data_IF_495099348498
#
_entry.id   IF_495099348498
#
_cell.length_a   1.000
_cell.length_b   1.000
_cell.length_c   1.000
_cell.angle_alpha   90.00
_cell.angle_beta   90.00
_cell.angle_gamma   90.00
#
_symmetry.space_group_name_H-M   'P 1'
#
loop_
_entity.id
_entity.type
_entity.pdbx_description
1 polymer ?
#
# COMPACT_ATOMS: atom_id res chain seq x y z
N UNK A 1 -67.51 -25.83 -37.36
CA UNK A 1 -65.81 -25.64 -37.82
C UNK A 1 -65.58 -24.61 -36.97
N UNK A 2 -64.05 -24.34 -36.64
CA UNK A 2 -63.16 -23.39 -36.08
C UNK A 2 -63.11 -23.39 -34.54
N UNK A 3 -62.85 -24.52 -33.71
CA UNK A 3 -60.82 -24.14 -33.52
C UNK A 3 -60.83 -23.14 -32.35
N UNK A 4 -60.68 -23.78 -31.08
CA UNK A 4 -60.25 -23.28 -29.75
C UNK A 4 -58.76 -23.75 -29.41
N UNK A 5 -57.82 -23.42 -29.59
CA UNK A 5 -56.69 -24.18 -29.57
C UNK A 5 -55.82 -23.42 -28.07
N UNK A 6 -55.01 -24.29 -26.99
CA UNK A 6 -54.15 -24.16 -26.44
C UNK A 6 -53.96 -22.78 -26.13
N UNK A 7 -53.77 -22.45 -24.05
CA UNK A 7 -51.92 -21.58 -23.71
C UNK A 7 -51.88 -22.65 -22.21
N UNK A 8 -50.80 -23.02 -22.55
CA UNK A 8 -50.34 -23.46 -21.29
C UNK A 8 -48.94 -22.97 -21.29
N UNK A 9 -48.63 -21.90 -20.24
CA UNK A 9 -47.61 -21.46 -20.18
C UNK A 9 -46.49 -22.16 -19.61
N UNK A 10 -45.51 -22.26 -19.81
CA UNK A 10 -44.29 -22.68 -19.52
C UNK A 10 -43.08 -21.69 -19.42
N UNK A 11 -43.10 -21.34 -17.84
CA UNK A 11 -41.93 -20.42 -17.65
C UNK A 11 -40.55 -21.02 -17.39
N UNK A 12 -39.88 -20.62 -18.71
CA UNK A 12 -37.99 -21.07 -18.24
C UNK A 12 -37.73 -19.86 -17.45
N UNK A 13 -37.09 -20.40 -16.28
CA UNK A 13 -36.34 -19.35 -15.43
C UNK A 13 -34.66 -19.24 -15.82
N UNK A 14 -34.37 -18.25 -16.46
CA UNK A 14 -33.07 -17.71 -16.87
C UNK A 14 -32.21 -17.36 -15.54
N UNK A 15 -31.16 -18.75 -15.31
CA UNK A 15 -30.04 -18.23 -14.58
C UNK A 15 -29.36 -17.38 -14.93
N UNK A 16 -29.47 -15.98 -14.55
CA UNK A 16 -28.18 -15.05 -14.93
C UNK A 16 -26.92 -15.77 -14.19
N UNK A 17 -25.61 -16.44 -14.89
CA UNK A 17 -24.66 -16.61 -14.13
C UNK A 17 -24.36 -15.19 -13.70
N UNK A 18 -23.46 -14.91 -12.37
CA UNK A 18 -23.06 -13.95 -11.97
C UNK A 18 -21.31 -13.91 -12.35
N UNK A 19 -21.39 -13.33 -13.40
CA UNK A 19 -19.57 -13.22 -13.79
C UNK A 19 -19.17 -12.41 -12.39
N UNK A 20 -17.73 -13.30 -11.66
CA UNK A 20 -17.30 -12.99 -10.58
C UNK A 20 -16.61 -11.98 -11.51
N UNK A 21 -15.91 -10.94 -10.62
CA UNK A 21 -14.91 -9.98 -11.24
C UNK A 21 -13.27 -10.57 -11.11
N UNK A 22 -13.48 -11.77 -11.76
CA UNK A 22 -12.26 -12.48 -11.78
C UNK A 22 -11.20 -11.27 -12.15
N UNK A 23 -10.02 -11.38 -11.79
CA UNK A 23 -8.79 -10.51 -11.90
C UNK A 23 -8.06 -11.40 -13.00
N UNK A 24 -8.14 -10.63 -14.71
CA UNK A 24 -7.28 -11.62 -15.89
C UNK A 24 -5.95 -12.64 -15.40
N UNK A 25 -5.97 -13.38 -15.64
CA UNK A 25 -4.64 -14.24 -15.56
C UNK A 25 -3.28 -13.73 -16.03
N UNK A 26 -3.40 -12.89 -16.99
CA UNK A 26 -2.22 -12.52 -17.69
C UNK A 26 -3.17 -10.83 -18.20
N UNK A 27 -1.83 -9.99 -17.86
CA UNK A 27 -1.94 -8.33 -18.20
C UNK A 27 -0.63 -7.95 -19.23
N UNK A 28 -1.51 -7.22 -20.33
CA UNK A 28 -0.28 -6.15 -21.02
C UNK A 28 -1.16 -4.83 -21.15
N UNK A 29 -0.81 -3.68 -20.59
CA UNK A 29 -0.90 -2.42 -20.39
C UNK A 29 0.56 -1.51 -21.23
N UNK A 30 -0.18 -0.76 -21.86
CA UNK A 30 1.14 0.22 -22.65
C UNK A 30 0.28 1.58 -22.54
N UNK A 31 0.68 2.39 -21.67
CA UNK A 31 0.70 3.92 -21.14
C UNK A 31 1.58 4.57 -21.73
N UNK A 32 1.44 6.00 -22.18
CA UNK A 32 2.11 7.11 -23.19
C UNK A 32 3.34 7.25 -21.66
N UNK A 33 4.64 7.51 -22.47
CA UNK A 33 5.92 7.87 -21.29
C UNK A 33 6.05 9.40 -21.83
N UNK A 34 5.22 10.10 -20.78
CA UNK A 34 6.29 11.73 -21.20
C UNK A 34 7.20 11.42 -20.11
N UNK A 35 8.35 11.98 -20.16
CA UNK A 35 9.10 12.51 -18.80
C UNK A 35 8.71 12.34 -17.27
N UNK A 36 7.31 13.47 -17.18
CA UNK A 36 6.51 12.87 -16.17
C UNK A 36 6.04 11.90 -15.51
N UNK A 37 5.36 11.01 -16.69
CA UNK A 37 5.28 9.65 -16.15
C UNK A 37 6.54 9.14 -16.24
N UNK A 38 7.47 8.51 -16.43
CA UNK A 38 8.38 7.92 -16.73
C UNK A 38 9.01 8.47 -15.19
N UNK A 39 8.96 9.95 -14.80
CA UNK A 39 9.58 9.96 -13.48
C UNK A 39 8.67 9.86 -12.28
N UNK A 40 7.50 10.35 -12.50
CA UNK A 40 6.63 9.35 -11.52
C UNK A 40 6.39 7.81 -11.38
N UNK A 41 7.09 7.10 -12.42
CA UNK A 41 6.75 5.43 -12.18
C UNK A 41 8.31 5.22 -11.58
N UNK A 42 9.16 5.86 -11.55
CA UNK A 42 10.74 5.34 -11.12
C UNK A 42 10.90 6.06 -9.53
N UNK A 43 10.30 7.15 -9.52
CA UNK A 43 10.39 7.63 -7.97
C UNK A 43 9.57 8.27 -6.71
N UNK A 44 9.67 8.15 -5.96
CA UNK A 44 8.69 7.91 -4.76
C UNK A 44 8.68 9.60 -4.47
N UNK A 45 7.46 10.73 -4.30
CA UNK A 45 7.11 11.84 -4.18
C UNK A 45 6.47 11.70 -2.15
N UNK A 46 7.06 11.95 -1.58
CA UNK A 46 6.67 11.70 -0.55
C UNK A 46 5.64 13.28 0.02
N UNK A 47 4.65 13.26 0.83
CA UNK A 47 3.84 14.04 0.79
C UNK A 47 4.75 14.68 1.72
N UNK A 48 4.52 16.10 1.94
CA UNK A 48 4.96 17.16 2.80
C UNK A 48 5.09 16.92 4.36
N UNK A 49 4.06 16.89 5.08
CA UNK A 49 4.40 15.85 6.37
C UNK A 49 3.98 14.57 6.74
N UNK A 50 4.76 13.72 5.66
CA UNK A 50 5.31 12.26 5.88
C UNK A 50 6.40 12.06 6.55
N UNK A 51 6.84 10.73 6.75
CA UNK A 51 7.78 10.90 7.87
C UNK A 51 9.30 10.42 6.63
N UNK A 52 8.47 10.31 5.73
CA UNK A 52 9.61 9.90 4.16
C UNK A 52 10.15 11.27 4.25
N UNK A 53 9.29 12.35 4.04
CA UNK A 53 9.78 13.65 3.75
C UNK A 53 10.38 14.27 4.47
N UNK A 54 10.40 14.32 5.29
CA UNK A 54 10.97 14.97 6.30
C UNK A 54 12.64 14.17 6.49
N UNK A 55 12.48 12.98 7.19
CA UNK A 55 14.01 12.65 7.06
C UNK A 55 14.93 12.29 5.24
N UNK A 56 14.42 12.66 4.30
CA UNK A 56 14.63 12.88 3.21
C UNK A 56 15.37 14.41 2.64
N UNK A 57 14.42 15.63 3.41
CA UNK A 57 14.95 16.63 3.60
C UNK A 57 16.19 16.55 4.33
N UNK A 58 15.75 16.55 5.68
CA UNK A 58 17.11 16.67 6.32
C UNK A 58 18.55 15.82 6.05
N UNK A 59 18.23 14.49 5.57
CA UNK A 59 19.72 13.91 4.79
C UNK A 59 20.02 14.81 3.37
N UNK A 60 19.22 15.43 3.02
CA UNK A 60 19.95 16.41 1.64
C UNK A 60 20.32 17.53 2.60
N UNK A 61 19.55 18.17 3.61
CA UNK A 61 19.86 19.60 4.39
C UNK A 61 21.44 19.29 5.07
N UNK A 62 21.45 18.48 5.68
CA UNK A 62 22.52 18.05 6.71
C UNK A 62 23.84 17.33 6.52
N UNK A 63 23.65 16.73 5.30
CA UNK A 63 24.16 15.37 4.55
C UNK A 63 23.98 14.01 5.16
N UNK A 64 23.61 14.02 6.21
CA UNK A 64 22.73 12.80 6.48
C UNK A 64 21.67 12.98 7.70
N UNK A 65 21.06 12.18 7.71
CA UNK A 65 20.27 12.25 9.29
C UNK A 65 19.91 10.72 10.02
N UNK A 66 19.21 10.86 10.82
CA UNK A 66 19.18 9.35 11.45
C UNK A 66 17.57 8.94 12.05
N UNK A 67 16.87 8.23 12.08
CA UNK A 67 16.03 7.55 12.32
C UNK A 67 15.99 6.04 13.21
N UNK A 68 15.27 6.35 14.27
CA UNK A 68 14.19 4.72 14.77
C UNK A 68 13.27 4.43 14.30
N UNK A 69 13.46 3.45 14.24
CA UNK A 69 12.45 2.45 13.33
C UNK A 69 12.02 1.11 13.47
N UNK A 70 11.29 0.28 13.40
CA UNK A 70 10.83 -1.39 13.52
C UNK A 70 11.18 -2.33 12.08
N UNK A 71 10.96 -1.10 11.12
CA UNK A 71 10.91 -1.27 9.62
C UNK A 71 11.52 -0.11 8.68
N UNK A 72 11.96 -0.48 7.77
CA UNK A 72 12.42 0.22 6.67
C UNK A 72 11.68 1.21 6.28
N UNK A 73 12.32 2.46 5.81
CA UNK A 73 11.57 3.49 5.20
C UNK A 73 11.24 3.88 3.96
N UNK A 74 12.12 3.22 3.05
CA UNK A 74 11.84 3.19 1.69
C UNK A 74 12.17 1.76 1.34
N UNK A 75 11.02 1.55 1.16
CA UNK A 75 10.78 0.26 0.90
C UNK A 75 10.51 -0.05 -0.83
N UNK A 76 11.58 -0.40 -1.69
CA UNK A 76 11.57 -0.84 -3.09
C UNK A 76 11.86 0.54 -3.69
N UNK A 77 11.63 1.68 -3.35
CA UNK A 77 12.19 2.48 -4.53
C UNK A 77 13.21 3.59 -3.64
N UNK A 78 14.57 3.63 -3.72
CA UNK A 78 15.39 4.46 -3.42
C UNK A 78 15.53 5.73 -3.65
N UNK A 79 15.16 5.96 -4.80
CA UNK A 79 15.06 7.25 -5.70
C UNK A 79 13.82 8.61 -5.17
N UNK A 80 13.66 9.55 -4.32
CA UNK A 80 12.96 10.49 -3.79
C UNK A 80 12.95 11.77 -4.46
N UNK A 81 11.94 12.18 -5.16
CA UNK A 81 11.51 13.62 -5.33
C UNK A 81 11.22 14.53 -4.52
N UNK A 82 12.01 15.37 -4.12
CA UNK A 82 12.06 16.89 -3.61
C UNK A 82 12.13 17.80 -4.49
N UNK A 83 10.78 19.05 -4.31
CA UNK A 83 10.78 19.50 -5.30
C UNK A 83 10.41 18.94 -6.71
N UNK A 84 11.49 19.90 -7.60
CA UNK A 84 12.09 19.48 -9.12
C UNK A 84 13.34 18.91 -9.15
N UNK A 85 14.02 18.36 -7.52
CA UNK A 85 15.16 17.57 -7.97
C UNK A 85 14.75 16.06 -7.48
N UNK A 86 16.14 14.91 -7.95
CA UNK A 86 15.12 13.83 -7.88
C UNK A 86 17.00 13.30 -6.82
N UNK A 87 16.84 12.30 -5.83
CA UNK A 87 18.04 12.09 -5.03
C UNK A 87 17.37 10.25 -4.30
N UNK A 88 18.76 10.32 -4.63
CA UNK A 88 19.00 8.21 -4.32
C UNK A 88 19.20 8.45 -2.54
N UNK A 89 18.36 7.57 -1.61
CA UNK A 89 18.16 8.16 -0.64
C UNK A 89 18.63 6.45 -0.12
N UNK A 90 19.87 6.71 0.37
CA UNK A 90 20.28 5.02 1.13
C UNK A 90 20.24 4.73 2.56
N UNK A 91 19.28 3.89 3.11
CA UNK A 91 19.12 3.46 4.17
C UNK A 91 20.23 2.39 4.90
N UNK A 92 20.80 2.71 5.85
CA UNK A 92 21.54 1.63 6.56
C UNK A 92 21.25 1.49 8.11
N UNK A 93 21.29 0.28 8.07
CA UNK A 93 20.57 -0.05 9.57
C UNK A 93 22.23 0.00 10.44
N UNK A 94 21.89 0.62 11.36
CA UNK A 94 23.22 0.60 12.46
C UNK A 94 22.96 -0.47 13.34
N UNK A 95 22.66 0.45 14.92
CA UNK A 95 22.22 -0.31 15.95
C UNK A 95 20.70 -1.22 16.53
N UNK A 96 20.69 -2.24 16.54
CA UNK A 96 19.17 -2.90 16.44
C UNK A 96 18.85 -3.23 18.57
N UNK A 97 18.35 -2.57 19.17
CA UNK A 97 17.58 -2.80 20.44
C UNK A 97 16.04 -3.34 20.56
N UNK A 98 16.16 -4.74 21.39
CA UNK A 98 14.63 -4.67 21.65
C UNK A 98 13.90 -4.37 22.61
N UNK A 99 12.82 -3.88 22.34
CA UNK A 99 11.56 -2.85 23.08
C UNK A 99 10.24 -3.42 23.00
N UNK A 100 9.65 -2.68 24.23
CA UNK A 100 8.43 -3.64 24.47
C UNK A 100 7.26 -2.33 23.78
N UNK A 101 6.33 -3.39 23.04
CA UNK A 101 5.34 -2.18 22.56
C UNK A 101 3.69 -2.99 22.96
N UNK A 102 3.34 -1.85 22.75
CA UNK A 102 1.66 -2.13 24.02
C UNK A 102 0.73 -1.64 22.52
N UNK A 103 0.02 -2.79 22.81
CA UNK A 103 -1.44 -2.70 21.91
C UNK A 103 -2.71 -3.28 23.16
N UNK A 104 -3.38 -1.73 23.21
CA UNK A 104 -4.63 -1.74 23.97
C UNK A 104 -6.21 -2.23 23.32
N UNK A 105 -6.59 -3.51 24.26
CA UNK A 105 -7.26 -4.55 23.55
C UNK A 105 -8.50 -4.02 24.10
N UNK A 106 -10.00 -4.08 23.01
CA UNK A 106 -11.17 -3.80 23.79
C UNK A 106 -12.05 -5.19 23.35
N UNK A 107 -12.99 -5.41 24.25
CA UNK A 107 -13.96 -6.06 24.18
C UNK A 107 -15.01 -5.30 24.46
N UNK A 108 -16.00 -5.32 23.37
CA UNK A 108 -17.24 -4.07 23.56
C UNK A 108 -18.76 -4.86 23.97
N UNK A 109 -18.36 -6.01 23.43
CA UNK A 109 -19.75 -7.12 24.46
C UNK A 109 -19.34 -7.81 25.43
N UNK A 110 -18.94 -7.90 26.75
CA UNK A 110 -17.69 -8.53 27.47
C UNK A 110 -18.44 -9.27 28.04
N UNK A 111 -18.92 -10.83 28.71
CA UNK A 111 -19.50 -11.05 29.11
C UNK A 111 -19.41 -11.14 30.58
N UNK A 112 -18.61 -9.96 31.30
CA UNK A 112 -18.11 -9.89 32.91
C UNK A 112 -18.25 -8.07 32.55
N UNK A 113 -18.70 -7.47 32.50
CA UNK A 113 -18.33 -5.88 32.82
C UNK A 113 -17.98 -4.97 34.21
N UNK A 114 -17.48 -6.19 35.10
CA UNK A 114 -17.43 -5.94 36.29
C UNK A 114 -15.90 -5.21 36.25
N UNK A 115 -15.49 -3.93 36.65
CA UNK A 115 -14.21 -3.28 37.38
C UNK A 115 -13.40 -4.54 37.82
N UNK A 116 -12.40 -4.75 37.73
CA UNK A 116 -11.32 -5.30 38.71
C UNK A 116 -10.63 -4.21 39.14
N UNK A 117 -10.00 -3.39 38.03
CA UNK A 117 -8.77 -2.32 38.27
C UNK A 117 -9.58 -0.76 38.81
N UNK A 118 -10.60 -0.64 37.62
CA UNK A 118 -10.90 0.61 37.46
C UNK A 118 -11.87 0.82 36.88
N UNK A 119 -12.70 1.69 36.55
CA UNK A 119 -13.72 2.30 35.54
C UNK A 119 -13.53 3.46 35.16
N UNK A 120 -13.05 4.27 34.01
CA UNK A 120 -13.21 5.32 33.44
C UNK A 120 -14.14 5.69 32.32
N UNK A 121 -14.72 7.04 32.39
CA UNK A 121 -15.62 7.45 31.48
C UNK A 121 -14.67 7.78 30.42
N UNK A 122 -15.26 7.86 29.44
CA UNK A 122 -14.73 7.67 27.85
C UNK A 122 -14.44 9.03 27.66
N UNK A 123 -15.08 9.95 28.08
CA UNK A 123 -15.07 11.41 28.14
C UNK A 123 -14.17 12.47 29.16
N UNK A 124 -13.53 11.19 29.99
CA UNK A 124 -12.55 11.66 31.32
C UNK A 124 -10.93 11.34 30.91
N UNK A 125 -11.68 10.08 29.69
CA UNK A 125 -9.71 9.70 29.04
C UNK A 125 -8.90 10.92 28.73
N UNK A 126 -7.36 10.52 28.71
CA UNK A 126 -6.51 11.97 28.54
C UNK A 126 -6.20 11.55 26.96
N UNK A 127 -6.15 12.93 26.36
CA UNK A 127 -6.09 13.03 24.86
C UNK A 127 -5.25 11.88 23.87
N UNK A 128 -4.14 11.63 24.89
CA UNK A 128 -3.75 10.55 23.93
C UNK A 128 -4.16 9.35 24.09
N UNK A 129 -4.92 8.92 25.03
CA UNK A 129 -5.79 7.71 24.75
C UNK A 129 -7.46 8.05 24.28
N UNK A 130 -7.26 8.66 23.85
CA UNK A 130 -9.06 9.32 23.71
C UNK A 130 -8.60 9.76 21.82
N UNK A 131 -7.67 10.00 21.46
CA UNK A 131 -6.95 10.45 20.00
C UNK A 131 -7.23 8.99 19.26
N UNK A 132 -6.11 8.22 20.17
CA UNK A 132 -5.99 6.44 19.56
C UNK A 132 -7.46 5.44 19.44
N UNK A 133 -8.50 5.86 20.12
CA UNK A 133 -9.77 4.98 21.01
C UNK A 133 -11.24 5.43 19.91
N UNK A 134 -10.88 6.95 19.57
CA UNK A 134 -12.26 7.63 19.46
C UNK A 134 -12.95 7.12 17.80
N UNK A 135 -11.83 6.63 16.73
CA UNK A 135 -12.30 5.98 15.66
C UNK A 135 -13.05 4.97 15.59
N UNK A 136 -12.92 4.13 17.27
CA UNK A 136 -13.36 2.74 17.81
C UNK A 136 -14.81 2.79 18.50
N UNK A 137 -14.25 3.79 19.09
CA UNK A 137 -15.68 3.86 20.62
C UNK A 137 -16.70 4.34 19.73
N UNK A 138 -16.08 5.57 19.51
CA UNK A 138 -17.45 6.51 18.54
C UNK A 138 -18.23 6.04 17.21
N UNK A 139 -17.77 4.75 16.75
CA UNK A 139 -18.25 3.69 15.48
C UNK A 139 -19.60 3.25 15.74
N UNK A 140 -20.95 3.28 15.32
CA UNK A 140 -22.10 3.49 15.32
C UNK A 140 -22.55 1.49 15.55
N UNK A 141 -21.58 0.80 14.63
CA UNK A 141 -21.87 -0.63 15.03
C UNK A 141 -20.15 -1.60 14.92
N UNK A 142 -19.71 -1.47 16.55
CA UNK A 142 -18.62 -1.87 17.07
C UNK A 142 -18.56 -3.57 16.43
N UNK A 143 -17.48 -3.69 16.17
CA UNK A 143 -17.56 -5.53 15.88
C UNK A 143 -18.03 -6.28 17.14
N UNK A 144 -18.43 -7.57 17.24
CA UNK A 144 -19.10 -7.97 18.27
C UNK A 144 -18.79 -9.32 17.97
N UNK A 145 -18.14 -9.92 18.82
CA UNK A 145 -17.46 -11.55 18.69
C UNK A 145 -17.25 -12.19 20.26
N UNK A 146 -16.33 -13.38 20.00
CA UNK A 146 -16.27 -13.91 21.82
C UNK A 146 -15.00 -13.39 21.84
N UNK A 147 -14.55 -12.58 22.77
CA UNK A 147 -13.54 -12.36 23.05
C UNK A 147 -13.34 -10.66 23.11
N UNK A 148 -11.62 -10.40 22.60
CA UNK A 148 -11.27 -9.13 22.32
C UNK A 148 -11.46 -8.43 21.08
N UNK A 149 -12.26 -7.29 20.64
CA UNK A 149 -13.02 -7.23 18.99
C UNK A 149 -11.68 -6.54 18.49
N UNK A 150 -11.10 -5.65 19.15
CA UNK A 150 -10.15 -4.78 18.53
C UNK A 150 -9.13 -4.77 19.27
N UNK A 151 -8.03 -4.22 18.37
CA UNK A 151 -6.58 -4.09 19.39
C UNK A 151 -6.51 -2.92 18.48
N UNK A 152 -5.65 -1.65 19.42
CA UNK A 152 -5.32 -0.68 19.11
C UNK A 152 -3.68 -0.62 19.69
N UNK A 153 -2.71 -0.30 18.41
CA UNK A 153 -1.25 -0.08 18.73
C UNK A 153 -1.11 1.27 19.68
N UNK A 154 -0.41 1.13 20.29
CA UNK A 154 0.31 2.11 21.01
C UNK A 154 1.80 2.38 20.62
N UNK A 155 2.65 1.71 20.34
CA UNK A 155 4.18 1.62 20.33
C UNK A 155 4.53 0.97 21.58
N UNK A 156 5.75 2.08 22.00
CA UNK A 156 6.31 1.75 23.23
C UNK A 156 5.58 2.64 24.51
N UNK A 157 6.63 2.48 25.01
CA UNK A 157 5.94 3.57 26.31
C UNK A 157 6.86 4.99 26.52
N UNK A 158 7.83 5.09 25.89
CA UNK A 158 8.28 6.34 25.41
C UNK A 158 7.99 7.23 23.98
N UNK A 159 7.27 6.28 23.13
CA UNK A 159 6.38 7.03 22.15
C UNK A 159 4.91 7.11 22.90
N UNK A 160 4.86 6.62 23.82
CA UNK A 160 3.47 7.11 24.49
C UNK A 160 3.99 8.37 25.77
N UNK A 161 4.72 8.01 26.37
CA UNK A 161 5.10 9.34 27.63
C UNK A 161 4.53 8.80 28.72
N UNK A 162 3.95 10.11 29.54
CA UNK A 162 3.09 9.58 30.72
C UNK A 162 2.14 10.05 30.52
N UNK A 163 0.80 10.58 28.96
CA UNK A 163 0.18 10.70 28.78
C UNK A 163 -1.07 9.42 28.55
N UNK A 164 -0.61 8.68 29.20
CA UNK A 164 -1.91 7.21 28.90
C UNK A 164 -2.34 6.94 30.46
N UNK A 165 -3.70 6.60 30.41
CA UNK A 165 -3.93 5.40 31.92
C UNK A 165 -3.85 4.02 31.45
N UNK A 166 -2.80 3.47 30.15
CA UNK A 166 -3.29 2.12 29.86
C UNK A 166 -2.08 1.86 29.59
N UNK A 167 -0.58 2.65 29.52
CA UNK A 167 0.55 2.06 29.40
C UNK A 167 1.65 3.76 29.32
N UNK A 168 2.25 2.60 30.03
CA UNK A 168 2.90 1.61 30.59
C UNK A 168 2.48 1.14 30.88
N UNK A 169 1.93 0.94 32.35
CA UNK A 169 1.15 0.01 33.67
C UNK A 169 -0.55 0.97 33.20
N UNK A 170 -1.49 -0.45 33.44
CA UNK A 170 -2.92 0.08 32.94
C UNK A 170 -3.32 0.10 34.47
N UNK A 171 -3.90 1.38 34.43
CA UNK A 171 -4.98 1.65 35.70
C UNK A 171 -6.64 1.56 35.56
N UNK A 172 -6.65 1.23 34.50
CA UNK A 172 -8.61 1.05 34.34
C UNK A 172 -8.71 -0.16 33.56
N UNK A 173 -9.41 -1.01 33.63
CA UNK A 173 -9.78 -2.31 32.49
C UNK A 173 -11.39 -2.49 32.49
N UNK A 174 -12.51 -1.10 32.41
CA UNK A 174 -13.56 -0.93 31.87
C UNK A 174 -13.31 1.03 31.62
N UNK A 175 -13.96 0.66 30.21
CA UNK A 175 -14.61 1.99 29.67
C UNK A 175 -15.60 2.28 29.74
N UNK A 176 -16.47 3.21 30.36
CA UNK A 176 -18.15 4.03 29.92
C UNK A 176 -17.87 4.54 29.13
N UNK A 177 -18.80 4.68 28.14
CA UNK A 177 -19.63 5.25 26.96
C UNK A 177 -20.91 5.18 26.77
N UNK A 178 -21.42 5.96 26.72
CA UNK A 178 -22.85 6.10 26.28
C UNK A 178 -23.95 5.38 27.30
N UNK A 179 -23.49 5.06 28.85
CA UNK A 179 -23.88 3.69 29.42
C UNK A 179 -23.63 2.79 29.09
N UNK A 180 -22.98 2.60 28.12
CA UNK A 180 -22.23 0.58 27.87
C UNK A 180 -20.99 0.87 28.70
N UNK A 181 -20.76 -0.09 28.82
CA UNK A 181 -19.09 -0.60 30.28
C UNK A 181 -18.49 -1.79 28.53
N UNK A 182 -17.27 -1.31 28.38
CA UNK A 182 -16.13 -2.36 27.27
C UNK A 182 -15.32 -2.49 28.30
N UNK A 183 -14.44 -3.16 27.81
CA UNK A 183 -13.53 -4.52 28.72
C UNK A 183 -12.29 -4.27 28.34
N UNK A 184 -11.66 -3.57 28.71
CA UNK A 184 -9.97 -3.39 28.32
C UNK A 184 -9.54 -4.21 28.81
N UNK A 185 -8.24 -4.45 27.73
CA UNK A 185 -6.73 -5.45 28.70
C UNK A 185 -5.76 -4.78 27.68
N UNK A 186 -4.55 -4.85 28.57
CA UNK A 186 -3.35 -4.40 27.61
C UNK A 186 -2.62 -5.65 27.24
N UNK A 187 -2.24 -5.99 25.94
CA UNK A 187 -1.09 -7.26 25.31
C UNK A 187 0.20 -6.43 25.35
N UNK A 188 1.47 -7.08 25.99
CA UNK A 188 2.84 -6.19 25.13
C UNK A 188 3.04 -7.45 24.72
N UNK A 189 4.38 -7.07 23.35
CA UNK A 189 4.51 -8.19 22.88
C UNK A 189 6.70 -7.33 23.04
N UNK A 190 7.44 -8.01 22.51
CA UNK A 190 9.15 -7.61 22.55
C UNK A 190 9.16 -7.53 20.95
N UNK A 191 9.56 -6.20 20.43
CA UNK A 191 10.22 -6.21 19.03
C UNK A 191 11.23 -5.45 18.75
N UNK A 192 12.29 -5.79 17.94
CA UNK A 192 13.29 -5.03 17.60
C UNK A 192 13.04 -3.80 16.64
N UNK A 193 13.72 -2.64 17.27
CA UNK A 193 13.53 -1.68 16.90
C UNK A 193 15.15 -1.26 16.35
N UNK A 194 15.37 -0.65 15.29
CA UNK A 194 16.94 0.02 14.68
C UNK A 194 16.72 1.38 14.42
N UNK A 195 18.12 1.60 14.67
CA UNK A 195 18.57 3.16 14.07
C UNK A 195 19.04 3.22 12.81
N UNK A 196 18.34 3.58 11.78
CA UNK A 196 18.87 3.69 10.30
C UNK A 196 19.37 5.00 10.49
N UNK A 197 20.81 4.99 9.72
CA UNK A 197 21.36 6.28 8.80
C UNK A 197 21.38 6.95 7.71
N UNK A 198 20.67 7.66 6.95
CA UNK A 198 19.64 8.16 6.00
C UNK A 198 20.94 9.32 5.17
N UNK A 199 21.29 9.00 3.60
CA UNK A 199 22.13 9.52 3.37
C UNK A 199 21.26 9.97 1.94
N UNK A 200 21.22 11.31 1.40
CA UNK A 200 20.52 11.23 0.31
C UNK A 200 21.97 11.97 -0.58
N UNK A 201 21.61 11.63 -1.90
CA UNK A 201 22.67 11.72 -3.31
C UNK A 201 21.69 12.26 -4.69
N UNK A 202 22.22 13.64 -4.69
CA UNK A 202 21.39 14.62 -5.72
C UNK A 202 21.89 13.54 -7.07
N UNK A 203 20.71 12.82 -8.34
CA UNK A 203 20.83 12.41 -9.26
C UNK A 203 20.67 13.14 -10.41
N UNK A 204 19.59 13.97 -10.14
CA UNK A 204 19.44 14.54 -11.26
C UNK A 204 18.71 15.80 -10.60
N UNK A 205 18.79 17.01 -11.12
CA UNK A 205 18.58 18.39 -11.23
C UNK A 205 17.01 18.23 -12.64
N UNK A 206 15.56 18.48 -12.32
CA UNK A 206 14.98 18.33 -13.21
C UNK A 206 14.32 16.77 -13.66
N UNK A 207 12.89 17.25 -13.90
CA UNK A 207 12.25 16.12 -14.62
C UNK A 207 12.81 15.32 -16.11
N UNK A 208 13.00 16.38 -16.69
CA UNK A 208 13.72 15.35 -17.86
C UNK A 208 15.27 15.18 -17.97
N UNK A 209 15.73 15.75 -17.05
CA UNK A 209 16.94 15.37 -16.62
C UNK A 209 17.28 13.66 -16.15
N UNK A 210 15.81 13.45 -15.73
CA UNK A 210 16.10 12.34 -15.00
C UNK A 210 15.33 11.70 -15.80
N UNK A 211 14.37 11.61 -16.73
CA UNK A 211 13.56 10.91 -17.55
C UNK A 211 14.64 10.19 -18.76
N UNK A 212 15.38 11.49 -19.02
CA UNK A 212 16.34 10.97 -20.30
C UNK A 212 17.56 9.65 -19.42
N UNK A 213 17.99 10.00 -17.99
CA UNK A 213 18.86 9.06 -17.56
C UNK A 213 17.57 7.18 -17.31
N UNK A 214 16.93 7.90 -17.36
CA UNK A 214 16.02 6.51 -17.53
C UNK A 214 15.70 5.50 -19.04
N UNK A 215 15.42 6.55 -20.10
CA UNK A 215 15.20 6.16 -20.86
C UNK A 215 17.05 5.88 -21.31
N UNK A 216 18.17 6.48 -21.09
CA UNK A 216 19.27 5.67 -21.49
C UNK A 216 19.37 4.15 -20.76
N UNK A 217 19.27 3.89 -19.80
CA UNK A 217 19.40 2.70 -19.22
C UNK A 217 18.18 1.38 -19.88
N UNK A 218 17.14 2.30 -19.59
CA UNK A 218 15.93 1.23 -20.13
C UNK A 218 15.25 0.77 -21.85
N UNK A 219 15.09 1.98 -22.11
CA UNK A 219 13.90 2.43 -23.78
C UNK A 219 15.25 1.43 -24.46
N UNK A 220 14.21 0.48 -24.73
CA UNK A 220 14.48 -0.20 -26.35
C UNK A 220 13.32 -0.06 -27.11
N UNK A 221 13.55 -0.58 -28.34
CA UNK A 221 12.68 -0.78 -29.48
C UNK A 221 11.93 -2.16 -29.58
N UNK A 222 10.46 -2.14 -29.80
CA UNK A 222 9.76 -3.23 -29.95
C UNK A 222 9.63 -3.12 -31.35
N UNK A 223 10.15 -3.88 -31.92
CA UNK A 223 9.62 -4.14 -33.81
C UNK A 223 10.11 -5.54 -34.00
N UNK A 224 9.83 -5.76 -35.74
CA UNK A 224 9.54 -7.07 -35.92
C UNK A 224 8.42 -7.87 -35.66
N UNK A 225 7.54 -7.40 -35.05
CA UNK A 225 6.20 -7.68 -34.95
C UNK A 225 5.13 -8.27 -36.12
N UNK A 226 4.55 -10.00 -36.35
CA UNK A 226 3.56 -10.02 -36.66
C UNK A 226 2.48 -9.49 -36.53
N UNK A 227 1.34 -10.09 -37.64
CA UNK A 227 0.60 -9.00 -37.52
C UNK A 227 -0.89 -9.73 -36.46
N UNK A 228 -0.48 -10.62 -35.64
CA UNK A 228 -1.14 -10.96 -34.65
C UNK A 228 -0.68 -10.38 -33.58
N UNK A 229 0.94 -10.00 -33.09
CA UNK A 229 1.63 -9.49 -32.41
C UNK A 229 0.95 -7.85 -32.21
N UNK A 230 1.28 -7.48 -33.61
CA UNK A 230 0.63 -5.66 -33.60
C UNK A 230 -0.38 -5.70 -32.75
N UNK A 231 -1.57 -6.39 -33.39
CA UNK A 231 -2.87 -6.61 -33.12
C UNK A 231 -3.01 -6.77 -31.10
N UNK A 232 -1.79 -6.89 -30.54
CA UNK A 232 -1.98 -7.40 -29.04
C UNK A 232 -1.63 -6.00 -28.27
N UNK A 233 -0.07 -5.38 -29.32
CA UNK A 233 0.10 -4.24 -29.06
C UNK A 233 -0.48 -3.16 -29.19
N UNK A 234 -1.67 -2.95 -30.14
CA UNK A 234 -2.21 -1.87 -30.43
C UNK A 234 -3.51 -1.89 -29.24
N UNK A 235 -4.07 -3.10 -29.07
CA UNK A 235 -5.12 -3.42 -28.05
C UNK A 235 -4.28 -3.05 -26.57
N UNK A 236 -3.45 -3.31 -26.43
CA UNK A 236 -2.66 -2.87 -25.22
C UNK A 236 -2.70 -1.25 -24.84
N UNK A 237 -1.83 -0.98 -26.12
CA UNK A 237 -2.02 0.88 -25.85
C UNK A 237 -3.45 1.73 -25.64
N UNK A 238 -4.46 1.02 -26.67
CA UNK A 238 -6.09 1.40 -26.39
C UNK A 238 -7.26 1.22 -24.49
N UNK A 239 -6.33 0.17 -24.13
CA UNK A 239 -6.85 -0.12 -22.54
C UNK A 239 -6.67 -1.47 -22.16
N UNK A 240 -5.30 -2.02 -22.50
CA UNK A 240 -4.99 -2.97 -21.95
C UNK A 240 -5.10 -4.53 -22.76
N UNK A 241 -4.67 -5.67 -22.63
CA UNK A 241 -4.61 -7.14 -23.58
C UNK A 241 -5.09 -7.57 -22.44
N UNK A 242 -6.23 -9.13 -22.45
CA UNK A 242 -5.98 -9.61 -21.46
C UNK A 242 -5.86 -11.02 -21.39
N UNK A 243 -6.23 -11.37 -22.88
CA UNK A 243 -6.09 -13.33 -23.03
C UNK A 243 -4.50 -13.69 -23.33
N UNK A 244 -4.47 -14.75 -22.24
CA UNK A 244 -3.21 -15.75 -22.45
C UNK A 244 -2.86 -16.73 -24.27
N UNK A 245 -2.96 -16.12 -25.28
CA UNK A 245 -2.49 -16.81 -26.85
C UNK A 245 -1.56 -16.13 -26.84
N UNK A 246 -0.91 -17.14 -28.12
CA UNK A 246 0.89 -17.52 -28.51
C UNK A 246 1.16 -16.22 -29.51
N UNK A 247 0.38 -15.13 -29.28
CA UNK A 247 0.62 -13.77 -30.12
C UNK A 247 1.01 -12.91 -28.64
N UNK A 248 0.32 -12.78 -27.31
CA UNK A 248 0.93 -12.08 -26.09
C UNK A 248 1.91 -13.03 -25.73
N UNK A 249 1.94 -14.35 -25.72
CA UNK A 249 3.34 -14.61 -24.90
C UNK A 249 4.34 -14.29 -25.66
N UNK A 250 4.45 -14.28 -27.08
CA UNK A 250 6.02 -14.10 -27.74
C UNK A 250 5.97 -12.72 -27.72
N UNK A 251 5.03 -11.65 -27.63
CA UNK A 251 5.54 -10.32 -26.93
C UNK A 251 5.59 -10.37 -25.67
N UNK A 252 5.03 -11.13 -24.46
CA UNK A 252 5.49 -10.64 -23.30
C UNK A 252 7.01 -11.40 -23.32
N UNK A 253 7.52 -12.24 -23.61
CA UNK A 253 9.14 -13.43 -23.78
C UNK A 253 9.68 -12.03 -24.39
N UNK A 254 9.14 -11.58 -25.94
CA UNK A 254 10.41 -10.72 -26.07
C UNK A 254 10.48 -9.11 -25.02
N UNK A 255 9.71 -8.65 -24.81
CA UNK A 255 9.73 -7.57 -23.67
C UNK A 255 10.81 -7.98 -22.79
N UNK A 256 10.76 -9.22 -22.27
CA UNK A 256 11.48 -9.60 -20.95
C UNK A 256 13.18 -10.69 -21.35
N UNK A 257 12.66 -10.05 -22.43
CA UNK A 257 14.38 -10.51 -23.05
C UNK A 257 15.38 -8.91 -22.79
N UNK A 258 14.39 -7.86 -22.02
CA UNK A 258 15.61 -6.80 -22.16
C UNK A 258 15.42 -6.27 -20.36
N UNK A 259 16.28 -5.33 -20.12
CA UNK A 259 15.71 -5.03 -18.22
C UNK A 259 14.84 -4.11 -18.61
N UNK A 260 14.24 -4.60 -17.54
CA UNK A 260 13.11 -3.97 -16.83
C UNK A 260 13.39 -2.87 -15.63
N UNK A 261 12.08 -1.90 -15.61
CA UNK A 261 12.13 -1.28 -14.30
C UNK A 261 12.19 -1.18 -13.41
N UNK A 262 11.22 -2.76 -12.82
CA UNK A 262 10.81 -3.20 -11.95
C UNK A 262 10.48 -4.42 -12.70
N UNK A 263 10.95 -5.82 -11.70
CA UNK A 263 10.15 -7.25 -12.62
C UNK A 263 10.45 -7.91 -10.66
N UNK A 264 9.17 -8.51 -11.03
CA UNK A 264 9.20 -9.87 -10.09
C UNK A 264 9.14 -11.12 -10.68
N UNK A 265 8.88 -12.05 -10.42
CA UNK A 265 8.39 -13.82 -10.49
C UNK A 265 7.04 -13.57 -11.80
N UNK A 266 6.32 -12.35 -11.58
CA UNK A 266 4.67 -12.47 -12.21
C UNK A 266 4.76 -11.42 -12.85
N UNK A 267 5.19 -10.33 -12.63
CA UNK A 267 4.79 -8.84 -13.16
C UNK A 267 6.01 -8.21 -13.17
N UNK A 268 6.11 -7.21 -14.56
CA UNK A 268 7.31 -6.05 -14.50
C UNK A 268 6.38 -4.72 -15.12
N UNK A 269 7.25 -3.76 -15.12
CA UNK A 269 7.39 -2.70 -16.04
C UNK A 269 9.05 -2.65 -16.65
N UNK A 270 8.80 -1.93 -17.88
CA UNK A 270 9.23 -1.56 -18.85
C UNK A 270 8.99 -0.24 -19.64
N UNK A 271 10.01 -0.05 -19.95
CA UNK A 271 10.48 1.26 -20.89
C UNK A 271 10.24 1.15 -22.41
N UNK A 272 9.67 1.39 -23.41
CA UNK A 272 9.88 0.67 -25.32
C UNK A 272 9.32 1.30 -25.48
N UNK A 273 9.97 1.49 -27.11
CA UNK A 273 9.21 2.36 -28.20
C UNK A 273 8.71 1.63 -28.81
N UNK A 274 7.25 1.79 -29.82
CA UNK A 274 6.87 1.49 -30.41
C UNK A 274 6.54 2.54 -31.45
N UNK A 275 6.37 1.80 -32.75
CA UNK A 275 5.84 3.06 -33.90
C UNK A 275 6.51 4.60 -33.45
N UNK A 276 7.88 4.49 -33.13
CA UNK A 276 8.62 6.01 -32.48
C UNK A 276 7.81 6.64 -31.56
N UNK A 277 6.83 6.41 -30.80
CA UNK A 277 6.49 6.36 -29.69
C UNK A 277 6.58 5.68 -28.16
N UNK A 278 6.93 6.37 -27.23
CA UNK A 278 7.65 5.88 -26.11
C UNK A 278 6.49 5.34 -24.98
N UNK A 279 6.67 3.98 -24.30
CA UNK A 279 5.25 3.99 -23.44
C UNK A 279 6.29 2.94 -22.19
N UNK A 280 5.28 3.55 -21.28
CA UNK A 280 5.73 2.40 -19.80
C UNK A 280 5.01 1.21 -20.00
N UNK A 281 4.69 0.04 -19.92
CA UNK A 281 4.83 -0.79 -20.16
C UNK A 281 4.57 -2.02 -19.15
N UNK A 282 3.75 -2.16 -18.93
CA UNK A 282 3.10 -3.52 -17.77
C UNK A 282 2.51 -4.43 -18.02
N UNK A 283 3.40 -5.70 -17.89
CA UNK A 283 3.45 -7.24 -17.88
C UNK A 283 3.32 -7.72 -16.88
N UNK A 284 1.81 -8.89 -16.79
CA UNK A 284 1.89 -9.75 -16.08
C UNK A 284 1.56 -10.99 -16.37
N UNK A 285 2.11 -12.16 -15.62
CA UNK A 285 2.34 -13.55 -16.66
C UNK A 285 2.38 -14.18 -15.90
#
# INVERSE_FOLDING_TARGET
MRRRQFLASGTALLSVAVAGCGHPSVVLDMDNATAADIADEVSMSPGPESTEYTVASEAIENGSTTRRGRHELFDQIDTVRIDDAFYDVSETALESSDVTVYEVRIDFDPDDSTAEIGEIAYEELPAVDRQRLDPIISDDDPPSGDGYDVGVGYGTAEEVGNGSVFVPEQQYDIIVHDGDRYRVTVSTRTTTETEYRYEATEVASGVNSFADQIRDQYLFTLSGLSEAEREVVEEAIDGGYFEDNEAFQSVTDRIREHEGIEVTDSYGTWLLAYEQVEYLTYVEW
#
